data_IF_288292747282
#
_entry.id   IF_288292747282
#
_cell.length_a   1.000
_cell.length_b   1.000
_cell.length_c   1.000
_cell.angle_alpha   90.00
_cell.angle_beta   90.00
_cell.angle_gamma   90.00
#
_symmetry.space_group_name_H-M   'P 1'
#
loop_
_entity.id
_entity.type
_entity.pdbx_description
1 polymer ?
#
# COMPACT_ATOMS: atom_id res chain seq x y z
N UNK A 1 -3.82 -7.47 10.12
CA UNK A 1 -2.52 -6.84 9.91
C UNK A 1 -3.46 -5.08 9.87
N UNK A 2 -4.67 -4.66 9.17
CA UNK A 2 -5.20 -3.66 9.47
C UNK A 2 -5.77 -2.92 10.73
N UNK A 3 -5.79 -3.35 11.89
CA UNK A 3 -6.25 -3.47 13.01
C UNK A 3 -4.71 -2.93 13.54
N UNK A 4 -4.10 -3.49 13.14
CA UNK A 4 -2.14 -2.64 13.74
C UNK A 4 -1.87 -1.30 13.21
N UNK A 5 -2.07 -1.65 11.66
CA UNK A 5 -1.97 -0.61 10.91
C UNK A 5 -2.64 0.85 11.63
N UNK A 6 -3.92 0.69 12.04
CA UNK A 6 -4.66 1.62 12.60
C UNK A 6 -4.26 2.10 13.73
N UNK A 7 -3.86 1.47 14.79
CA UNK A 7 -3.17 1.89 15.93
C UNK A 7 -1.43 2.73 15.73
N UNK A 8 -1.08 2.73 14.16
CA UNK A 8 -0.08 3.57 14.32
C UNK A 8 -0.83 4.68 13.90
N UNK A 9 0.46 5.85 14.78
CA UNK A 9 0.27 6.92 14.73
C UNK A 9 1.57 7.69 13.20
N UNK A 10 0.43 8.09 12.18
CA UNK A 10 1.13 9.36 11.22
C UNK A 10 1.34 10.13 11.24
N UNK A 11 0.52 10.90 12.29
CA UNK A 11 1.01 12.47 12.47
C UNK A 11 1.96 12.23 13.69
N UNK A 12 3.32 12.54 12.80
CA UNK A 12 4.42 12.21 13.99
C UNK A 12 5.44 13.71 13.78
N UNK A 13 5.96 13.88 14.64
CA UNK A 13 7.21 15.36 14.63
C UNK A 13 8.22 14.81 14.31
N UNK A 14 8.99 13.98 14.34
CA UNK A 14 10.36 13.25 13.70
C UNK A 14 10.02 11.64 13.65
N UNK A 15 10.72 11.41 12.38
CA UNK A 15 10.69 9.97 11.79
C UNK A 15 11.04 9.11 13.33
N UNK A 16 11.06 7.81 12.95
CA UNK A 16 11.74 7.03 13.59
C UNK A 16 12.52 5.88 13.12
N UNK A 17 13.69 5.80 13.74
CA UNK A 17 14.84 4.90 12.67
C UNK A 17 14.43 3.18 12.72
N UNK A 18 13.06 3.11 12.73
CA UNK A 18 12.70 1.73 12.94
C UNK A 18 11.72 1.66 12.18
N UNK A 19 11.02 0.80 11.40
CA UNK A 19 9.66 0.23 11.20
C UNK A 19 8.68 -0.01 11.94
N UNK A 20 7.20 0.18 11.83
CA UNK A 20 6.03 -0.46 12.53
C UNK A 20 5.82 -1.43 12.74
N UNK A 21 5.17 -2.05 14.00
CA UNK A 21 5.01 -3.41 14.22
C UNK A 21 4.28 -4.48 13.18
N UNK A 22 3.18 -3.71 12.52
CA UNK A 22 2.96 -4.30 11.47
C UNK A 22 3.61 -5.26 10.35
N UNK A 23 4.90 -4.29 9.37
CA UNK A 23 5.81 -5.14 8.96
C UNK A 23 6.30 -6.55 9.20
N UNK A 24 6.73 -6.48 10.83
CA UNK A 24 7.21 -7.93 11.04
C UNK A 24 5.99 -8.70 11.72
N UNK A 25 5.12 -8.38 11.66
CA UNK A 25 3.66 -9.51 11.74
C UNK A 25 3.69 -9.86 10.36
N UNK A 26 3.23 -9.01 9.34
CA UNK A 26 3.30 -9.30 8.06
C UNK A 26 4.33 -10.27 7.37
N UNK A 27 5.50 -10.08 8.10
CA UNK A 27 6.68 -11.01 7.47
C UNK A 27 6.62 -12.24 8.14
N UNK A 28 6.02 -12.38 9.70
CA UNK A 28 5.94 -13.58 10.03
C UNK A 28 4.76 -14.44 9.40
N UNK A 29 3.90 -13.62 8.82
CA UNK A 29 2.55 -14.72 8.04
C UNK A 29 3.57 -15.01 6.80
N UNK A 30 4.34 -14.61 6.15
CA UNK A 30 5.15 -14.93 5.14
C UNK A 30 5.85 -16.60 5.27
N UNK A 31 6.33 -16.63 6.52
CA UNK A 31 7.42 -17.29 6.83
C UNK A 31 6.70 -18.24 7.87
N UNK A 32 5.15 -17.94 8.21
CA UNK A 32 4.13 -19.40 8.38
C UNK A 32 3.88 -19.85 7.09
N UNK A 33 3.69 -19.51 5.85
CA UNK A 33 3.41 -19.69 4.47
C UNK A 33 4.51 -20.48 3.91
N UNK A 34 5.67 -20.00 3.94
CA UNK A 34 6.40 -20.55 3.54
C UNK A 34 6.77 -22.00 4.50
N UNK A 35 6.67 -21.98 5.47
CA UNK A 35 7.07 -23.24 6.14
C UNK A 35 5.85 -24.46 6.25
N UNK A 36 4.24 -23.71 5.97
CA UNK A 36 3.25 -24.87 5.65
C UNK A 36 3.43 -25.48 4.04
N UNK A 37 4.19 -24.19 3.07
CA UNK A 37 4.21 -24.90 1.63
C UNK A 37 5.57 -25.79 1.74
N UNK A 38 5.94 -25.98 2.73
CA UNK A 38 7.13 -26.33 2.56
C UNK A 38 7.14 -28.21 3.31
N UNK A 39 5.68 -27.82 4.13
CA UNK A 39 5.06 -29.04 4.60
C UNK A 39 4.43 -30.03 3.79
N UNK A 40 3.53 -29.30 2.74
CA UNK A 40 2.84 -29.98 1.94
C UNK A 40 3.88 -30.48 1.00
N UNK A 41 5.01 -29.55 0.28
CA UNK A 41 5.51 -29.84 -0.79
C UNK A 41 6.47 -31.60 -0.59
N UNK A 42 6.77 -32.22 0.77
CA UNK A 42 7.06 -33.15 1.67
C UNK A 42 5.76 -34.29 0.88
N UNK A 43 4.47 -33.91 1.07
CA UNK A 43 3.67 -34.90 1.53
C UNK A 43 3.39 -35.11 -0.69
N UNK A 44 3.19 -34.09 -0.93
CA UNK A 44 2.61 -34.00 -2.35
C UNK A 44 3.57 -33.10 -3.13
N UNK A 45 3.94 -33.34 -4.77
CA UNK A 45 4.40 -32.70 -5.26
C UNK A 45 4.42 -31.60 -5.76
N UNK A 46 4.52 -30.51 -5.51
CA UNK A 46 3.94 -28.89 -5.94
C UNK A 46 5.25 -28.56 -6.90
N UNK A 47 4.40 -28.51 -8.36
CA UNK A 47 5.31 -27.85 -9.22
C UNK A 47 5.52 -26.48 -8.69
N UNK A 48 6.90 -26.00 -9.28
CA UNK A 48 6.99 -24.39 -9.65
C UNK A 48 6.42 -23.26 -9.61
N UNK A 49 5.44 -23.78 -11.10
CA UNK A 49 4.42 -22.58 -11.58
C UNK A 49 3.35 -22.31 -10.17
N UNK A 50 2.72 -23.79 -9.83
CA UNK A 50 1.90 -23.59 -9.17
C UNK A 50 2.75 -22.87 -7.17
N UNK A 51 3.78 -23.15 -7.47
CA UNK A 51 4.38 -22.59 -5.88
C UNK A 51 4.31 -20.95 -6.24
N UNK A 52 4.55 -20.95 -7.55
CA UNK A 52 4.95 -19.44 -7.68
C UNK A 52 3.88 -18.36 -7.65
N UNK A 53 2.73 -18.95 -8.42
CA UNK A 53 1.52 -18.51 -8.14
C UNK A 53 0.45 -18.29 -6.80
N UNK A 54 0.96 -19.51 -6.40
CA UNK A 54 0.64 -18.96 -4.48
C UNK A 54 1.39 -17.98 -3.59
N UNK A 55 2.40 -17.94 -4.16
CA UNK A 55 3.43 -16.85 -3.55
C UNK A 55 3.08 -15.55 -4.17
N UNK A 56 2.48 -15.25 -5.61
CA UNK A 56 2.12 -14.01 -6.34
C UNK A 56 0.86 -13.22 -5.55
N UNK A 57 0.45 -14.88 -5.35
CA UNK A 57 -0.95 -13.88 -4.99
C UNK A 57 -0.97 -13.85 -3.43
N UNK A 58 -0.23 -14.24 -2.60
CA UNK A 58 -0.01 -13.73 -1.34
C UNK A 58 0.73 -12.56 -1.13
N UNK A 59 1.58 -12.41 -2.46
CA UNK A 59 2.13 -11.11 -2.09
C UNK A 59 1.40 -9.66 -2.79
N UNK A 60 0.74 -9.96 -3.60
CA UNK A 60 -0.28 -9.20 -4.00
C UNK A 60 -1.42 -8.62 -2.49
N UNK A 61 -1.61 -9.99 -2.37
CA UNK A 61 -2.92 -9.32 -0.99
C UNK A 61 -2.09 -8.90 0.12
N UNK A 62 -0.85 -9.17 0.55
CA UNK A 62 -0.03 -8.11 1.25
C UNK A 62 0.14 -6.60 0.58
N UNK A 63 0.28 -6.39 -0.41
CA UNK A 63 0.51 -4.95 -0.99
C UNK A 63 -1.00 -4.32 -0.72
N UNK A 64 -2.14 -5.11 -1.45
CA UNK A 64 -3.01 -4.22 -1.61
C UNK A 64 -3.53 -4.07 -0.06
N UNK A 65 -3.29 -4.82 1.57
CA UNK A 65 -3.79 -4.49 2.64
C UNK A 65 -3.05 -3.29 3.04
N UNK A 66 -1.73 -3.66 2.62
CA UNK A 66 -0.75 -2.47 3.00
C UNK A 66 -1.52 -0.76 2.58
N UNK A 67 -1.90 -0.81 1.47
CA UNK A 67 -2.49 0.17 0.65
C UNK A 67 -3.73 0.98 1.32
N UNK A 68 -4.39 -0.58 1.90
CA UNK A 68 -5.88 -0.16 2.56
C UNK A 68 -5.46 0.20 3.82
N UNK A 69 -4.71 -0.20 4.29
CA UNK A 69 -4.06 0.54 5.77
C UNK A 69 -4.01 2.19 5.12
N UNK A 70 -2.98 2.33 4.47
CA UNK A 70 -2.50 3.23 4.28
C UNK A 70 -3.71 4.81 4.00
N UNK A 71 -4.81 3.96 3.05
CA UNK A 71 -5.66 4.59 2.71
C UNK A 71 -7.17 4.67 4.17
N UNK A 72 -6.99 4.53 5.46
CA UNK A 72 -7.75 4.56 6.61
C UNK A 72 -6.98 5.10 7.33
N UNK A 73 -5.97 6.00 6.85
CA UNK A 73 -5.46 6.78 7.88
C UNK A 73 -6.06 8.64 7.96
N UNK A 74 -6.09 9.29 8.74
CA UNK A 74 -6.85 10.21 8.73
C UNK A 74 -6.29 11.38 8.93
N UNK A 75 -5.03 11.50 9.13
CA UNK A 75 -3.60 12.59 9.53
C UNK A 75 -2.36 11.79 9.30
N UNK A 76 -1.65 12.65 8.20
CA UNK A 76 -0.62 12.01 7.86
C UNK A 76 0.26 13.59 7.73
N UNK A 77 1.77 13.29 8.54
CA UNK A 77 2.87 14.72 8.60
C UNK A 77 4.20 13.76 7.72
N UNK A 78 4.76 15.39 6.97
CA UNK A 78 5.87 14.46 5.96
C UNK A 78 6.29 13.56 6.61
N UNK A 79 6.87 13.28 7.79
CA UNK A 79 7.84 12.70 8.76
C UNK A 79 6.67 11.09 8.92
N UNK A 80 5.74 11.10 9.02
CA UNK A 80 4.37 9.94 8.61
C UNK A 80 4.71 9.31 7.14
N UNK A 81 4.49 10.21 6.52
CA UNK A 81 4.74 9.69 4.96
C UNK A 81 6.42 8.71 4.78
N UNK A 82 7.16 9.49 5.25
CA UNK A 82 8.38 9.22 5.48
C UNK A 82 8.59 7.42 5.83
N UNK A 83 7.76 7.70 7.16
CA UNK A 83 7.48 6.21 8.00
C UNK A 83 6.95 5.19 6.58
N UNK A 84 5.70 5.99 6.03
CA UNK A 84 5.39 4.58 5.59
C UNK A 84 6.38 4.26 4.33
N UNK A 85 7.22 5.28 3.84
CA UNK A 85 8.21 4.66 2.73
C UNK A 85 9.20 3.16 3.51
N UNK A 86 9.80 4.24 4.57
CA UNK A 86 10.23 3.02 5.62
C UNK A 86 9.99 1.77 5.71
N UNK A 87 8.61 2.00 6.35
CA UNK A 87 8.03 0.40 6.95
C UNK A 87 7.96 -0.48 5.31
N UNK A 88 7.76 0.47 4.14
CA UNK A 88 7.55 -0.46 3.11
C UNK A 88 8.85 -1.16 2.39
N UNK A 89 9.94 -0.39 2.47
CA UNK A 89 10.91 -0.55 2.52
C UNK A 89 11.66 -1.63 3.47
N UNK A 90 11.43 -2.04 4.46
CA UNK A 90 11.72 -3.16 5.08
C UNK A 90 10.69 -4.44 5.30
N UNK A 91 9.65 -3.95 4.67
CA UNK A 91 8.88 -5.45 4.07
C UNK A 91 9.21 -5.65 2.92
N UNK A 92 9.89 -4.80 1.42
CA UNK A 92 10.56 -5.36 0.27
C UNK A 92 12.16 -6.78 0.88
N UNK A 93 12.92 -5.53 1.37
CA UNK A 93 13.89 -5.86 2.13
C UNK A 93 14.07 -7.58 2.22
N UNK A 94 12.81 -7.23 3.28
CA UNK A 94 12.98 -8.84 3.96
C UNK A 94 11.85 -10.14 3.32
N UNK A 95 11.41 -9.92 2.48
CA UNK A 95 10.67 -10.68 1.95
C UNK A 95 11.00 -11.10 0.42
N UNK A 96 11.72 -10.01 0.37
CA UNK A 96 12.91 -10.43 -0.96
C UNK A 96 13.88 -11.84 -0.29
N UNK A 97 13.72 -12.03 0.76
CA UNK A 97 14.78 -13.29 1.53
C UNK A 97 14.03 -14.20 1.54
N UNK A 98 12.85 -13.95 1.29
CA UNK A 98 12.07 -15.42 1.68
C UNK A 98 11.11 -16.01 0.38
N UNK A 99 11.39 -15.41 -1.01
CA UNK A 99 10.92 -15.68 -2.20
C UNK A 99 12.02 -15.13 -3.07
N UNK A 100 11.96 -16.21 -4.54
CA UNK A 100 11.92 -15.75 -5.75
C UNK A 100 11.56 -15.31 -6.48
N UNK A 101 10.62 -14.56 -6.66
CA UNK A 101 9.30 -14.20 -7.70
C UNK A 101 10.20 -12.89 -7.65
N UNK A 102 10.12 -12.53 -9.08
CA UNK A 102 10.93 -11.00 -9.64
C UNK A 102 10.27 -11.35 -10.90
N UNK A 103 9.56 -9.76 -11.06
CA UNK A 103 9.66 -8.52 -10.00
C UNK A 103 8.39 -8.74 -8.97
N UNK A 104 8.71 -7.76 -7.53
CA UNK A 104 7.83 -8.17 -6.61
C UNK A 104 6.37 -7.86 -7.17
N UNK A 105 5.13 -8.25 -7.26
CA UNK A 105 3.73 -8.37 -7.60
C UNK A 105 3.22 -7.22 -6.74
N UNK A 106 2.34 -6.19 -7.08
CA UNK A 106 1.96 -5.20 -7.23
C UNK A 106 3.18 -4.24 -5.86
N UNK A 107 4.36 -4.31 -6.44
CA UNK A 107 5.06 -3.46 -5.50
C UNK A 107 4.90 -1.68 -6.06
N UNK A 108 4.86 -1.37 -7.55
CA UNK A 108 4.26 -0.12 -7.83
C UNK A 108 2.86 0.11 -7.17
N UNK A 109 2.01 -0.59 -7.07
CA UNK A 109 0.76 0.01 -6.82
C UNK A 109 0.63 0.67 -4.85
N UNK A 110 2.19 0.16 -4.00
CA UNK A 110 2.35 0.54 -2.95
C UNK A 110 2.93 2.01 -3.17
N UNK A 111 4.38 1.56 -3.72
CA UNK A 111 4.86 2.83 -4.28
C UNK A 111 4.42 4.50 -4.65
N UNK A 112 3.57 3.77 -5.43
CA UNK A 112 3.06 5.14 -6.47
C UNK A 112 1.81 5.54 -5.60
N UNK A 113 1.06 4.90 -4.71
CA UNK A 113 0.41 5.32 -3.45
C UNK A 113 0.94 6.39 -2.56
N UNK A 114 2.15 6.23 -2.28
CA UNK A 114 3.13 6.79 -0.82
C UNK A 114 3.33 8.23 -1.27
N UNK A 115 4.15 7.54 -3.05
CA UNK A 115 4.45 8.84 -4.03
C UNK A 115 3.50 9.98 -4.14
N UNK A 116 1.94 9.68 -4.39
CA UNK A 116 1.36 10.21 -4.34
C UNK A 116 0.91 11.75 -3.17
N UNK A 117 1.24 11.13 -2.37
CA UNK A 117 1.89 12.43 -0.73
C UNK A 117 2.03 13.72 -1.86
N UNK A 118 2.64 13.44 -2.61
CA UNK A 118 3.73 14.82 -2.92
C UNK A 118 3.57 15.23 -4.21
N UNK A 119 2.16 14.89 -4.91
CA UNK A 119 1.89 15.84 -6.16
C UNK A 119 1.33 16.51 -5.63
N UNK A 120 1.29 18.06 -6.57
CA UNK A 120 1.05 18.79 -6.95
C UNK A 120 -0.67 19.10 -7.14
N UNK A 121 -1.57 19.90 -7.37
CA UNK A 121 -2.87 19.36 -7.20
C UNK A 121 -3.06 19.21 -8.90
N UNK A 122 -2.36 19.66 -9.56
CA UNK A 122 -2.43 19.68 -11.12
C UNK A 122 -2.15 17.88 -11.44
N UNK A 123 -0.90 17.78 -11.12
CA UNK A 123 -0.61 16.02 -11.23
C UNK A 123 -1.62 15.43 -10.44
N UNK A 124 -1.81 16.04 -9.26
CA UNK A 124 -3.31 14.99 -8.53
C UNK A 124 -4.43 14.42 -9.28
N UNK A 125 -4.99 15.90 -10.51
CA UNK A 125 -6.02 15.63 -10.83
C UNK A 125 -5.38 14.45 -12.34
N UNK A 126 -4.25 14.59 -12.51
CA UNK A 126 -3.86 13.66 -13.96
C UNK A 126 -4.01 12.33 -13.11
N UNK A 127 -2.93 12.51 -12.08
CA UNK A 127 -3.14 10.73 -11.18
C UNK A 127 -4.23 9.98 -10.71
N UNK A 128 -4.95 10.53 -10.46
CA UNK A 128 -6.76 10.01 -10.25
C UNK A 128 -7.20 9.82 -11.45
N UNK A 129 -7.08 10.27 -12.37
CA UNK A 129 -7.38 9.59 -14.08
C UNK A 129 -6.95 8.45 -14.47
N UNK A 130 -5.53 8.45 -14.67
CA UNK A 130 -4.50 7.37 -14.74
C UNK A 130 -4.94 6.21 -14.04
N UNK A 131 -4.97 6.10 -13.00
CA UNK A 131 -4.45 5.34 -11.59
C UNK A 131 -5.88 4.67 -11.53
N UNK A 132 -6.72 3.28 -11.88
CA UNK A 132 -7.68 2.84 -12.00
C UNK A 132 -7.86 1.64 -11.16
N UNK A 133 -6.67 1.25 -10.29
CA UNK A 133 -6.48 0.50 -9.82
C UNK A 133 -6.74 0.34 -8.03
N UNK A 134 -6.65 2.04 -7.61
CA UNK A 134 -7.63 2.12 -6.72
C UNK A 134 -8.78 2.24 -6.63
N UNK A 135 -9.57 2.06 -5.14
CA UNK A 135 -10.75 2.48 -5.17
C UNK A 135 -11.32 3.62 -4.88
N UNK A 136 -11.95 3.98 -5.05
CA UNK A 136 -12.87 5.70 -4.65
C UNK A 136 -12.74 5.94 -3.24
N UNK A 137 -12.68 5.08 -2.15
CA UNK A 137 -12.58 5.25 -1.13
C UNK A 137 -10.58 5.74 -0.71
N UNK A 138 -10.09 4.67 -1.38
CA UNK A 138 -8.78 5.17 -1.65
C UNK A 138 -8.56 6.66 -1.98
N UNK A 139 -8.60 6.57 -2.98
CA UNK A 139 -8.66 7.76 -3.74
C UNK A 139 -9.07 9.02 -2.79
N UNK A 140 -10.20 9.12 -2.38
CA UNK A 140 -10.90 10.27 -1.71
C UNK A 140 -9.98 10.17 -0.76
N UNK A 141 -9.62 9.61 0.46
CA UNK A 141 -8.93 9.67 1.44
C UNK A 141 -7.28 9.82 1.14
N UNK A 142 -6.53 9.79 -0.09
CA UNK A 142 -5.74 10.17 0.04
C UNK A 142 -6.04 11.77 -0.97
N UNK A 143 -6.69 12.27 -1.25
CA UNK A 143 -6.93 13.87 -1.56
C UNK A 143 -7.02 14.35 -0.27
N UNK A 144 -8.23 14.05 1.12
CA UNK A 144 -7.81 14.38 1.93
C UNK A 144 -6.79 14.29 2.77
N UNK A 145 -6.51 13.74 2.97
CA UNK A 145 -5.14 13.73 3.88
C UNK A 145 -3.85 13.99 3.35
N UNK A 146 -3.33 14.17 1.97
CA UNK A 146 -2.56 14.81 0.94
C UNK A 146 -2.56 16.11 1.20
N UNK A 147 -3.40 17.16 0.88
CA UNK A 147 -4.08 18.59 1.18
C UNK A 147 -4.40 19.09 2.28
N UNK A 148 -5.00 18.50 3.26
CA UNK A 148 -5.58 19.24 4.19
C UNK A 148 -4.83 20.47 5.02
N UNK A 149 -3.27 20.67 4.32
CA UNK A 149 -2.56 21.79 4.78
C UNK A 149 -2.46 22.90 3.79
N UNK A 150 -2.35 22.34 2.29
CA UNK A 150 -1.62 22.95 1.13
C UNK A 150 -2.53 22.87 -0.02
N UNK A 151 -3.50 23.09 -0.02
CA UNK A 151 -4.64 23.08 -1.02
C UNK A 151 -5.88 23.91 -0.73
N UNK A 152 -6.24 25.21 -1.39
CA UNK A 152 -7.29 25.91 -0.96
C UNK A 152 -9.16 24.81 -1.21
N UNK A 153 -10.01 25.13 -0.56
CA UNK A 153 -10.80 24.35 -0.26
C UNK A 153 -11.63 24.36 -1.98
N UNK A 154 -11.70 24.83 -2.88
CA UNK A 154 -12.12 24.64 -4.54
C UNK A 154 -11.13 23.57 -5.03
N UNK A 155 -10.15 23.41 -4.72
CA UNK A 155 -9.01 23.39 -5.71
C UNK A 155 -9.46 21.31 -5.14
N UNK A 156 -9.62 20.85 -3.43
CA UNK A 156 -9.67 20.15 -3.19
C UNK A 156 -11.57 19.72 -3.33
N UNK A 157 -12.58 20.11 -3.61
CA UNK A 157 -14.05 19.66 -4.22
C UNK A 157 -13.78 19.34 -5.59
N UNK A 158 -12.87 20.10 -6.25
CA UNK A 158 -12.71 19.77 -7.53
C UNK A 158 -12.32 18.22 -7.73
N UNK A 159 -11.00 17.99 -7.10
CA UNK A 159 -10.26 16.63 -7.29
C UNK A 159 -11.14 15.72 -6.52
N UNK A 160 -12.22 15.56 -5.78
CA UNK A 160 -13.19 14.88 -5.39
C UNK A 160 -14.29 14.81 -6.56
N UNK A 161 -14.66 15.86 -6.64
CA UNK A 161 -15.59 15.73 -8.60
C UNK A 161 -15.12 14.76 -9.42
N UNK A 162 -13.78 14.74 -9.51
CA UNK A 162 -12.96 14.16 -10.77
C UNK A 162 -12.69 12.45 -10.23
N UNK A 163 -13.25 12.08 -9.16
CA UNK A 163 -13.04 10.32 -8.55
C UNK A 163 -14.32 10.39 -8.99
N UNK A 164 -15.78 10.90 -8.59
CA UNK A 164 -16.66 10.48 -8.47
C UNK A 164 -17.39 10.67 -9.94
N UNK A 165 -16.53 11.31 -11.08
CA UNK A 165 -16.95 11.21 -12.61
C UNK A 165 -16.02 9.79 -12.85
N UNK A 166 -15.18 8.84 -12.32
CA UNK A 166 -14.37 7.85 -13.09
C UNK A 166 -15.42 6.60 -12.66
N UNK A 167 -16.17 6.95 -11.28
CA UNK A 167 -17.13 5.61 -11.26
C UNK A 167 -18.21 5.90 -11.67
N UNK A 168 -18.62 7.04 -12.61
CA UNK A 168 -19.64 7.08 -13.95
C UNK A 168 -19.54 6.22 -14.66
N UNK A 169 -20.62 5.02 -15.28
CA UNK A 169 -20.35 4.52 -16.39
C UNK A 169 -20.30 5.16 -17.38
N UNK A 170 -19.49 4.98 -18.56
CA UNK A 170 -19.72 6.21 -19.86
C UNK A 170 -21.35 5.98 -20.63
N UNK A 171 -21.71 7.21 -20.48
CA UNK A 171 -23.19 6.67 -21.63
C UNK A 171 -22.89 6.84 -22.70
#
# INVERSE_FOLDING_TARGET
MLLLMANVKWDVKEIMSQHNIYVDALLKEFEQFNRRLNEVSKRVRIPLPVSNILWEHCIRLANRTIVEGYANVKKCSNEGRALMQLDFQQFLMKLEKLTDIRPIPDKEFVETYIKAYYLTENDMERWIKEHREYSTKQLTNLVNVCLGSHINKKARQKLLAAIDDIDRPKR
#
